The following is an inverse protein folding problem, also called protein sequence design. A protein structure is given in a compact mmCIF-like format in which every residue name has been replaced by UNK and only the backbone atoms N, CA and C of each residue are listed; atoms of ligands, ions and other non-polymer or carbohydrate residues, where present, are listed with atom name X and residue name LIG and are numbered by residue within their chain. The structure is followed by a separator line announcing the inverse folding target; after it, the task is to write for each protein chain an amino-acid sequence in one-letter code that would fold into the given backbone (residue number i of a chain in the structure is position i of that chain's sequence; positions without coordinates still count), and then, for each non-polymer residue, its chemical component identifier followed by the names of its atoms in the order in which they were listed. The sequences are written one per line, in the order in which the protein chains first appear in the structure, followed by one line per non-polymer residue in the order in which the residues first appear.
data_IF_121041522446
#
_entry.id   IF_121041522446
#
_cell.length_a   1.000
_cell.length_b   1.000
_cell.length_c   1.000
_cell.angle_alpha   90.00
_cell.angle_beta   90.00
_cell.angle_gamma   90.00
#
_symmetry.space_group_name_H-M   'P 1'
#
loop_
_entity.id
_entity.type
_entity.pdbx_description
1 polymer ?
#
# COMPACT_ATOMS: atom_id res chain seq x y z
N UNK A 1 -67.23 49.32 -36.63
CA UNK A 1 -65.93 50.16 -36.30
C UNK A 1 -66.09 49.98 -34.31
N UNK A 2 -67.19 51.01 -33.75
CA UNK A 2 -66.96 51.35 -32.42
C UNK A 2 -67.05 49.81 -31.48
N UNK A 3 -67.60 48.57 -31.67
CA UNK A 3 -67.11 47.42 -30.47
C UNK A 3 -65.85 46.99 -31.03
N UNK A 4 -64.97 47.13 -32.10
CA UNK A 4 -63.64 46.62 -32.27
C UNK A 4 -62.66 47.88 -31.25
N UNK A 5 -62.86 49.11 -31.71
CA UNK A 5 -62.31 50.04 -30.38
C UNK A 5 -62.67 49.60 -28.92
N UNK A 6 -63.44 49.52 -28.62
CA UNK A 6 -64.03 49.24 -26.89
C UNK A 6 -63.59 48.02 -26.72
N UNK A 7 -63.22 46.86 -27.64
CA UNK A 7 -62.67 45.41 -27.46
C UNK A 7 -61.32 45.49 -27.28
N UNK A 8 -60.54 46.81 -27.86
CA UNK A 8 -59.25 47.22 -27.80
C UNK A 8 -58.93 48.12 -26.82
N UNK A 9 -59.60 48.75 -26.26
CA UNK A 9 -59.94 49.68 -25.17
C UNK A 9 -59.64 48.40 -23.57
N UNK A 10 -60.32 47.68 -23.67
CA UNK A 10 -60.69 46.24 -22.68
C UNK A 10 -59.64 45.93 -22.90
N UNK A 11 -58.87 45.23 -24.08
CA UNK A 11 -57.68 44.14 -23.96
C UNK A 11 -56.39 45.38 -23.06
N UNK A 12 -56.33 46.50 -23.50
CA UNK A 12 -55.33 47.28 -23.01
C UNK A 12 -55.39 47.68 -21.80
N UNK A 13 -56.80 47.83 -21.02
CA UNK A 13 -57.24 47.82 -19.76
C UNK A 13 -56.33 46.54 -18.92
N UNK A 14 -57.06 45.25 -19.52
CA UNK A 14 -56.57 44.02 -19.18
C UNK A 14 -55.07 43.84 -18.79
N UNK A 15 -54.39 44.11 -20.03
CA UNK A 15 -52.86 44.27 -19.75
C UNK A 15 -51.86 45.04 -18.67
N UNK A 16 -52.63 45.92 -18.56
CA UNK A 16 -51.96 47.30 -17.49
C UNK A 16 -52.11 46.84 -16.45
N UNK A 17 -53.33 46.04 -15.88
CA UNK A 17 -53.99 45.68 -14.50
C UNK A 17 -52.84 44.07 -14.56
N UNK A 18 -52.75 43.21 -15.53
CA UNK A 18 -51.96 42.39 -15.46
C UNK A 18 -50.39 42.55 -15.03
N UNK A 19 -50.22 43.64 -16.01
CA UNK A 19 -48.64 44.41 -15.66
C UNK A 19 -48.27 44.87 -14.45
N UNK A 20 -49.42 45.38 -13.82
CA UNK A 20 -49.34 46.11 -11.71
C UNK A 20 -49.49 44.65 -11.32
N UNK A 21 -50.43 43.97 -11.18
CA UNK A 21 -49.96 43.06 -10.58
C UNK A 21 -48.74 41.90 -10.69
N UNK A 22 -48.13 41.65 -11.62
CA UNK A 22 -46.55 41.25 -12.07
C UNK A 22 -45.80 41.89 -11.59
N UNK A 23 -46.15 43.29 -11.25
CA UNK A 23 -45.08 44.06 -10.84
C UNK A 23 -44.63 44.23 -9.08
N UNK A 24 -46.07 44.21 -8.96
CA UNK A 24 -46.77 43.99 -7.00
C UNK A 24 -45.87 42.47 -7.01
N UNK A 25 -45.91 41.30 -7.58
CA UNK A 25 -45.51 40.47 -7.38
C UNK A 25 -43.88 40.43 -7.10
N UNK A 26 -43.30 40.83 -8.47
CA UNK A 26 -42.31 41.70 -8.44
C UNK A 26 -41.43 41.78 -6.91
N UNK A 27 -41.96 43.31 -7.07
CA UNK A 27 -41.72 43.91 -6.17
C UNK A 27 -41.81 43.20 -4.41
N UNK A 28 -42.99 42.23 -4.20
CA UNK A 28 -43.02 41.54 -3.26
C UNK A 28 -41.66 40.77 -3.04
N UNK A 29 -41.68 40.18 -3.95
CA UNK A 29 -40.35 38.58 -4.15
C UNK A 29 -39.08 39.49 -3.81
N UNK A 30 -38.84 40.22 -4.49
CA UNK A 30 -37.37 41.33 -4.05
C UNK A 30 -37.42 41.90 -2.99
N UNK A 31 -38.34 42.51 -2.14
CA UNK A 31 -38.57 42.51 -0.55
C UNK A 31 -38.12 41.47 0.21
N UNK A 32 -38.16 40.50 -0.32
CA UNK A 32 -37.89 39.26 0.63
C UNK A 32 -36.80 38.36 -0.09
N UNK A 33 -35.86 38.87 -0.96
CA UNK A 33 -34.69 38.56 -1.22
C UNK A 33 -33.45 38.80 0.18
N UNK A 34 -33.72 40.22 0.58
CA UNK A 34 -32.40 39.76 2.00
C UNK A 34 -32.35 38.54 3.17
N UNK A 35 -33.84 38.45 3.33
CA UNK A 35 -34.38 37.56 4.21
C UNK A 35 -33.63 36.05 3.91
N UNK A 36 -34.52 36.05 2.28
CA UNK A 36 -34.26 34.88 1.65
C UNK A 36 -32.16 34.14 1.88
N UNK A 37 -31.40 35.44 1.47
CA UNK A 37 -30.02 35.75 1.37
C UNK A 37 -29.63 35.13 2.92
N UNK A 38 -29.87 35.97 3.98
CA UNK A 38 -29.61 35.61 5.26
C UNK A 38 -29.84 34.18 5.54
N UNK A 39 -31.45 33.83 5.81
CA UNK A 39 -31.44 32.44 6.06
C UNK A 39 -30.49 31.32 4.91
N UNK A 40 -30.48 31.18 4.02
CA UNK A 40 -29.63 30.89 3.01
C UNK A 40 -27.96 30.67 3.36
N UNK A 41 -27.65 31.89 3.84
CA UNK A 41 -26.13 32.27 4.10
C UNK A 41 -26.07 31.16 5.63
N UNK A 42 -26.83 31.36 6.45
CA UNK A 42 -26.47 30.77 7.61
C UNK A 42 -26.84 29.20 7.78
N UNK A 43 -27.67 28.47 6.77
CA UNK A 43 -27.51 27.10 6.71
C UNK A 43 -25.87 27.09 6.08
N UNK A 44 -25.84 27.86 4.89
CA UNK A 44 -24.28 27.74 4.36
C UNK A 44 -23.27 27.63 5.49
N UNK A 45 -22.97 28.31 6.49
CA UNK A 45 -22.40 28.42 7.18
C UNK A 45 -22.17 27.31 8.43
N UNK A 46 -22.94 27.19 8.61
CA UNK A 46 -23.58 26.07 9.49
C UNK A 46 -22.62 24.73 8.79
N UNK A 47 -22.43 24.61 7.58
CA UNK A 47 -22.42 23.81 6.55
C UNK A 47 -20.43 23.52 6.60
N UNK A 48 -20.30 24.79 6.52
CA UNK A 48 -18.71 25.28 6.02
C UNK A 48 -18.28 24.47 7.50
N UNK A 49 -19.10 25.35 8.53
CA UNK A 49 -18.29 25.07 10.02
C UNK A 49 -17.82 23.15 10.40
N UNK A 50 -18.84 22.30 9.43
CA UNK A 50 -19.03 21.13 9.87
C UNK A 50 -17.46 20.59 8.72
N UNK A 51 -17.32 21.05 7.45
CA UNK A 51 -16.87 20.82 6.96
C UNK A 51 -15.30 21.16 7.20
N UNK A 52 -14.90 22.80 7.94
CA UNK A 52 -13.93 22.74 8.72
C UNK A 52 -13.49 21.83 9.59
N UNK A 53 -14.27 21.67 10.44
CA UNK A 53 -13.84 20.70 11.65
C UNK A 53 -13.43 19.30 10.77
N UNK A 54 -13.80 18.69 9.53
CA UNK A 54 -13.88 17.66 9.47
C UNK A 54 -12.18 17.62 8.14
N UNK A 55 -12.01 19.12 7.71
CA UNK A 55 -10.86 19.24 7.10
C UNK A 55 -9.38 19.45 8.18
N UNK A 56 -9.83 19.75 8.88
CA UNK A 56 -8.74 19.90 10.57
C UNK A 56 -8.55 18.69 10.99
N UNK A 57 -9.53 17.77 10.93
CA UNK A 57 -9.33 16.09 11.24
C UNK A 57 -8.13 15.34 10.33
N UNK A 58 -8.71 16.00 9.19
CA UNK A 58 -8.14 14.96 8.14
C UNK A 58 -6.67 15.35 7.94
N UNK A 59 -6.56 17.03 8.40
CA UNK A 59 -4.66 17.53 8.18
C UNK A 59 -4.51 16.77 9.52
N UNK A 60 -5.03 16.66 11.04
CA UNK A 60 -4.38 15.84 12.16
C UNK A 60 -3.94 14.51 11.91
N UNK A 61 -5.10 13.68 11.32
CA UNK A 61 -4.92 12.50 11.01
C UNK A 61 -4.06 12.59 10.00
N UNK A 62 -3.35 13.11 9.29
CA UNK A 62 -2.29 12.94 7.98
C UNK A 62 -1.04 13.03 8.89
N UNK A 63 -0.76 13.97 9.37
CA UNK A 63 -0.02 13.93 10.38
C UNK A 63 0.38 13.39 11.46
N UNK A 64 -0.43 12.42 11.84
CA UNK A 64 -0.48 11.02 12.37
C UNK A 64 0.31 10.09 11.68
N UNK A 65 -0.26 9.81 10.78
CA UNK A 65 0.47 8.94 9.75
C UNK A 65 1.71 9.63 8.90
N UNK A 66 2.30 10.55 9.09
CA UNK A 66 3.77 11.09 8.92
C UNK A 66 4.27 10.39 10.02
N UNK A 67 3.78 11.02 11.48
CA UNK A 67 4.64 10.60 12.60
C UNK A 67 4.64 9.62 13.05
N UNK A 68 3.97 8.35 12.44
CA UNK A 68 3.74 7.09 12.16
C UNK A 68 4.73 6.34 11.80
N UNK A 69 5.01 6.53 10.17
CA UNK A 69 5.72 6.50 9.45
C UNK A 69 7.27 6.93 9.35
N UNK A 70 7.63 7.92 9.88
CA UNK A 70 8.79 8.71 10.20
C UNK A 70 9.80 7.92 11.38
N UNK A 71 10.23 6.56 10.63
CA UNK A 71 11.18 6.04 11.21
C UNK A 71 12.80 6.76 11.91
N UNK A 72 12.95 8.15 11.19
CA UNK A 72 14.28 8.28 11.47
C UNK A 72 14.52 9.48 12.66
N UNK A 73 13.09 9.76 13.24
CA UNK A 73 12.77 10.00 14.43
C UNK A 73 12.52 9.06 15.58
N UNK A 74 12.73 8.11 16.00
CA UNK A 74 12.65 7.02 16.40
C UNK A 74 14.02 7.01 17.10
N UNK A 75 14.16 7.16 18.72
CA UNK A 75 15.28 6.89 19.36
C UNK A 75 15.84 5.46 19.18
N UNK A 76 15.16 4.55 18.93
CA UNK A 76 15.62 2.82 18.99
C UNK A 76 16.57 2.75 17.48
N UNK A 77 16.31 3.20 16.32
CA UNK A 77 16.79 2.87 15.19
C UNK A 77 18.53 3.49 15.55
N UNK A 78 18.66 4.86 15.38
CA UNK A 78 20.11 4.76 15.65
C UNK A 78 20.78 4.01 16.93
N UNK A 79 19.93 3.82 17.68
CA UNK A 79 20.58 2.51 18.66
C UNK A 79 21.11 1.78 18.35
N UNK A 80 19.99 0.58 17.52
CA UNK A 80 19.94 -0.81 16.66
C UNK A 80 21.84 -0.58 15.25
N UNK A 81 22.28 0.41 15.08
CA UNK A 81 23.37 0.69 14.32
C UNK A 81 24.36 0.26 15.18
N UNK A 82 24.17 1.52 16.25
CA UNK A 82 25.72 1.78 17.38
C UNK A 82 26.03 0.32 18.01
N UNK A 83 25.15 -0.03 18.15
CA UNK A 83 25.11 -1.34 18.84
C UNK A 83 25.37 -2.62 17.98
N UNK A 84 25.05 -2.62 16.43
CA UNK A 84 25.55 -3.49 15.26
C UNK A 84 27.06 -2.59 15.67
N UNK A 85 27.31 -2.15 15.58
CA UNK A 85 28.91 -1.06 15.11
C UNK A 85 29.82 -1.63 16.18
N UNK A 86 29.46 -1.74 17.61
CA UNK A 86 30.05 -1.64 19.11
C UNK A 86 29.87 -3.35 18.89
N UNK A 87 28.91 -4.27 18.41
CA UNK A 87 28.90 -5.73 18.29
C UNK A 87 30.32 -6.08 17.38
N UNK A 88 30.08 -5.46 15.99
CA UNK A 88 31.24 -5.70 15.14
C UNK A 88 33.26 -5.18 15.96
N UNK A 89 32.94 -4.05 16.39
CA UNK A 89 34.41 -3.81 16.45
C UNK A 89 35.08 -4.27 17.88
N UNK A 90 33.79 -5.28 18.69
CA UNK A 90 34.45 -5.91 19.75
C UNK A 90 34.90 -7.91 19.38
N UNK A 91 34.96 -7.60 17.96
CA UNK A 91 34.99 -8.60 17.62
C UNK A 91 36.81 -9.07 17.17
N UNK A 92 37.27 -9.88 18.40
CA UNK A 92 38.91 -9.83 18.21
C UNK A 92 39.29 -11.44 17.94
N UNK A 93 40.17 -11.43 16.47
CA UNK A 93 40.98 -12.23 15.89
C UNK A 93 41.77 -13.27 16.91
N UNK A 94 42.40 -12.45 17.68
CA UNK A 94 43.56 -13.31 18.30
C UNK A 94 43.02 -14.04 20.09
N UNK A 95 41.66 -13.41 20.33
CA UNK A 95 40.69 -14.07 21.05
C UNK A 95 40.30 -15.45 20.64
N UNK A 96 39.91 -15.04 19.58
CA UNK A 96 39.00 -16.78 18.42
C UNK A 96 40.47 -17.13 18.49
N UNK A 97 41.51 -17.10 17.71
CA UNK A 97 42.63 -18.04 17.78
C UNK A 97 43.10 -18.59 18.92
N UNK A 98 43.32 -17.94 20.06
CA UNK A 98 43.78 -18.53 21.44
C UNK A 98 42.69 -19.91 21.87
N UNK A 99 41.55 -19.11 21.87
CA UNK A 99 40.26 -20.03 22.13
C UNK A 99 40.22 -21.49 21.15
N UNK A 100 40.65 -21.26 19.82
CA UNK A 100 40.83 -22.70 18.77
C UNK A 100 42.30 -23.23 19.38
N UNK A 101 43.25 -22.56 19.59
CA UNK A 101 44.81 -23.11 20.07
C UNK A 101 44.41 -24.11 21.24
N UNK A 102 43.50 -23.52 21.73
CA UNK A 102 43.09 -23.84 23.58
C UNK A 102 42.42 -25.56 23.34
N UNK A 103 41.46 -25.27 22.59
CA UNK A 103 40.40 -26.40 22.80
C UNK A 103 40.62 -27.01 21.59
N UNK A 104 41.47 -27.01 20.49
CA UNK A 104 41.16 -28.11 19.60
C UNK A 104 42.63 -27.81 18.94
N UNK A 105 43.61 -27.01 19.59
CA UNK A 105 44.68 -27.19 18.84
C UNK A 105 45.92 -27.37 19.65
N UNK A 106 46.76 -26.67 19.67
CA UNK A 106 48.53 -27.28 20.16
C UNK A 106 48.12 -27.46 21.59
N UNK A 107 47.75 -26.38 22.61
CA UNK A 107 47.64 -26.18 23.94
C UNK A 107 46.41 -27.18 24.26
N UNK A 108 46.37 -27.90 23.88
CA UNK A 108 44.91 -29.04 24.58
C UNK A 108 45.91 -29.88 25.52
N UNK A 109 45.72 -30.38 26.44
CA UNK A 109 46.29 -31.32 27.44
C UNK A 109 46.72 -32.64 26.86
N UNK A 110 48.13 -33.10 26.81
CA UNK A 110 48.64 -34.00 25.82
C UNK A 110 49.00 -34.69 27.08
N UNK A 111 48.47 -36.18 27.98
CA UNK A 111 49.25 -36.68 28.19
C UNK A 111 50.77 -37.25 27.73
N UNK A 112 51.63 -36.98 27.68
CA UNK A 112 52.54 -37.62 26.83
C UNK A 112 53.23 -38.93 27.76
N UNK A 113 53.59 -39.76 26.42
CA UNK A 113 53.90 -41.21 27.03
C UNK A 113 55.03 -40.94 28.39
N UNK A 114 54.92 -41.92 29.31
CA UNK A 114 55.41 -41.71 30.80
C UNK A 114 56.02 -43.27 31.11
N UNK A 115 57.12 -43.42 31.65
CA UNK A 115 57.46 -44.74 32.16
C UNK A 115 56.49 -45.25 33.14
N UNK A 116 56.07 -45.81 32.68
CA UNK A 116 54.55 -46.84 33.84
C UNK A 116 55.32 -47.87 34.50
N UNK A 117 55.04 -47.93 35.57
CA UNK A 117 55.79 -48.43 36.47
C UNK A 117 54.86 -50.07 36.63
N UNK A 118 55.46 -51.43 36.82
CA UNK A 118 54.76 -52.55 36.80
C UNK A 118 53.97 -52.63 38.08
N UNK A 119 52.62 -52.60 37.96
CA UNK A 119 51.26 -52.82 39.33
C UNK A 119 50.77 -54.19 38.72
N UNK A 120 50.41 -54.87 39.44
CA UNK A 120 49.91 -56.37 39.34
C UNK A 120 48.23 -56.22 39.17
N UNK A 121 47.51 -54.94 38.95
CA UNK A 121 46.24 -55.01 38.88
C UNK A 121 45.76 -54.57 37.15
N UNK A 122 47.14 -54.68 36.18
CA UNK A 122 47.26 -54.62 34.69
C UNK A 122 46.78 -56.63 34.68
N UNK A 123 46.88 -57.52 35.34
CA UNK A 123 46.73 -58.76 35.38
C UNK A 123 44.94 -58.92 34.49
N UNK A 124 44.28 -58.10 34.50
CA UNK A 124 42.74 -58.34 35.03
C UNK A 124 42.53 -58.18 33.37
N UNK A 125 42.81 -57.15 32.67
CA UNK A 125 42.15 -56.13 31.50
C UNK A 125 42.35 -57.88 30.22
N UNK A 126 42.86 -59.04 30.33
CA UNK A 126 42.68 -60.35 29.96
C UNK A 126 41.43 -60.93 29.64
N UNK A 127 40.82 -61.18 30.77
CA UNK A 127 39.71 -61.48 31.44
C UNK A 127 38.53 -60.58 31.37
N UNK A 128 37.90 -60.84 30.11
CA UNK A 128 36.71 -59.76 30.08
C UNK A 128 36.00 -59.66 30.61
N UNK A 129 35.05 -58.93 31.48
CA UNK A 129 33.66 -58.99 31.48
C UNK A 129 33.77 -57.69 32.47
N UNK A 130 33.93 -56.16 32.25
CA UNK A 130 32.81 -54.99 32.60
C UNK A 130 32.78 -54.43 32.15
N UNK A 131 31.47 -53.90 32.01
CA UNK A 131 29.99 -52.70 31.62
C UNK A 131 30.31 -51.80 32.81
N UNK A 132 31.52 -50.69 32.70
CA UNK A 132 32.03 -49.57 33.02
C UNK A 132 32.53 -48.79 32.37
N UNK A 133 31.85 -47.63 32.29
CA UNK A 133 32.95 -47.02 31.23
C UNK A 133 34.26 -45.92 31.78
N UNK A 134 35.44 -46.78 31.01
CA UNK A 134 36.63 -46.98 31.36
C UNK A 134 37.03 -45.16 31.86
N UNK A 135 37.61 -44.63 32.81
CA UNK A 135 38.14 -43.74 33.29
C UNK A 135 39.07 -42.96 31.58
N UNK A 136 39.06 -41.93 31.36
CA UNK A 136 39.81 -41.22 30.42
C UNK A 136 41.42 -41.33 30.92
N UNK A 137 41.83 -42.17 31.10
CA UNK A 137 43.61 -43.01 31.16
C UNK A 137 43.85 -42.78 29.97
N UNK A 138 45.34 -43.28 30.59
CA UNK A 138 46.36 -43.83 28.77
C UNK A 138 45.97 -44.68 28.08
N UNK A 139 46.23 -43.85 26.65
CA UNK A 139 45.41 -45.02 25.71
C UNK A 139 46.83 -46.24 26.13
N UNK A 140 46.18 -47.41 26.68
CA UNK A 140 47.48 -48.56 26.10
C UNK A 140 47.22 -49.43 24.47
N UNK A 141 48.41 -49.34 24.29
CA UNK A 141 48.45 -50.11 23.13
C UNK A 141 48.12 -51.34 23.07
N UNK A 142 47.05 -51.86 23.06
CA UNK A 142 46.74 -52.75 22.31
C UNK A 142 46.87 -53.56 21.29
N UNK A 143 47.79 -54.76 20.85
CA UNK A 143 47.93 -55.60 19.90
C UNK A 143 48.61 -54.79 18.38
N UNK A 144 49.92 -54.50 18.65
CA UNK A 144 51.07 -54.49 17.65
C UNK A 144 50.67 -55.70 16.58
N UNK A 145 50.00 -55.28 15.39
CA UNK A 145 49.78 -55.99 14.30
C UNK A 145 51.13 -55.91 13.18
N UNK A 146 51.75 -56.52 13.40
CA UNK A 146 53.20 -56.17 12.15
C UNK A 146 52.54 -55.65 10.79
N UNK A 147 52.93 -54.72 10.74
CA UNK A 147 52.61 -53.57 9.28
C UNK A 147 53.13 -54.68 8.30
N UNK A 148 52.82 -55.67 7.51
CA UNK A 148 53.43 -55.76 5.82
C UNK A 148 53.12 -54.38 5.43
N UNK A 149 54.24 -53.96 4.40
CA UNK A 149 54.48 -52.78 4.20
C UNK A 149 53.65 -52.43 2.90
N UNK A 150 52.88 -52.95 2.86
CA UNK A 150 51.60 -53.14 1.60
C UNK A 150 50.63 -52.10 1.82
N UNK A 151 50.19 -51.89 2.92
CA UNK A 151 48.62 -50.61 3.09
C UNK A 151 49.06 -49.92 4.04
N UNK A 152 49.88 -48.77 3.44
CA UNK A 152 49.54 -47.27 4.09
C UNK A 152 48.83 -46.49 3.47
N UNK A 153 47.63 -45.70 3.61
CA UNK A 153 47.30 -44.89 2.57
C UNK A 153 48.18 -43.70 2.62
N UNK A 154 48.28 -42.91 1.41
CA UNK A 154 49.50 -42.39 0.72
C UNK A 154 48.99 -41.09 1.30
N UNK A 155 50.47 -40.70 1.71
CA UNK A 155 51.32 -39.12 2.14
C UNK A 155 51.40 -38.69 0.79
N UNK A 156 50.76 -37.63 1.08
CA UNK A 156 50.76 -36.36 -0.40
C UNK A 156 50.96 -35.07 0.89
N UNK A 157 52.11 -34.70 1.00
CA UNK A 157 52.50 -33.64 1.70
C UNK A 157 53.61 -33.06 0.41
N UNK A 158 53.18 -32.28 -0.95
CA UNK A 158 53.94 -31.09 -0.91
C UNK A 158 55.30 -30.87 -2.16
N UNK A 159 55.13 -30.43 -3.09
CA UNK A 159 55.75 -29.81 -3.94
C UNK A 159 57.04 -30.00 -4.74
N UNK A 160 56.99 -29.58 -6.42
CA UNK A 160 57.63 -29.07 -7.12
C UNK A 160 58.95 -30.07 -8.04
N UNK A 161 58.44 -29.46 -9.64
CA UNK A 161 58.63 -29.36 -10.39
C UNK A 161 58.80 -29.95 -11.92
N UNK A 162 58.30 -29.31 -13.22
CA UNK A 162 58.51 -29.22 -14.23
C UNK A 162 57.85 -30.57 -14.96
N UNK A 163 57.09 -30.12 -16.34
CA UNK A 163 57.18 -29.46 -17.51
C UNK A 163 56.52 -29.92 -18.41
N UNK A 164 55.32 -29.26 -19.01
CA UNK A 164 55.15 -28.55 -20.70
C UNK A 164 53.58 -28.23 -20.62
N UNK A 165 53.86 -26.99 -21.06
CA UNK A 165 52.22 -26.37 -22.55
C UNK A 165 51.55 -26.42 -22.00
N UNK A 166 50.82 -25.31 -22.67
CA UNK A 166 50.63 -23.85 -22.67
C UNK A 166 49.38 -23.34 -23.10
N UNK A 167 49.56 -21.76 -23.24
CA UNK A 167 48.23 -21.07 -23.56
C UNK A 167 47.38 -21.08 -22.57
N UNK A 168 46.63 -19.77 -22.43
CA UNK A 168 46.66 -18.08 -22.85
C UNK A 168 46.22 -17.49 -21.84
N UNK A 169 46.89 -16.25 -22.16
CA UNK A 169 46.67 -14.86 -21.27
C UNK A 169 45.37 -15.01 -20.69
N UNK A 170 45.29 -13.38 -19.43
CA UNK A 170 46.10 -12.17 -19.51
C UNK A 170 46.22 -11.65 -18.05
N UNK A 171 47.73 -10.94 -18.31
CA UNK A 171 48.28 -10.05 -17.47
C UNK A 171 47.47 -9.06 -16.06
N UNK A 172 48.35 -8.66 -15.36
CA UNK A 172 48.15 -8.20 -13.98
C UNK A 172 49.07 -6.75 -14.16
N UNK A 173 49.45 -5.85 -13.73
CA UNK A 173 49.17 -5.49 -12.26
C UNK A 173 49.52 -3.83 -12.18
N UNK A 174 49.26 -3.14 -10.16
CA UNK A 174 49.34 -2.18 -9.95
C UNK A 174 50.67 -1.87 -10.32
N UNK A 175 50.33 -0.33 -9.83
CA UNK A 175 51.73 -0.03 -9.10
C UNK A 175 50.83 1.25 -8.38
N UNK A 176 51.41 1.96 -7.39
CA UNK A 176 51.69 3.31 -6.46
C UNK A 176 53.04 4.39 -6.86
N UNK A 177 52.59 5.56 -6.70
CA UNK A 177 52.80 6.69 -6.07
C UNK A 177 52.82 7.97 -6.02
N UNK A 178 52.56 8.44 -5.24
CA UNK A 178 52.71 9.92 -4.47
C UNK A 178 52.68 11.51 -5.27
N UNK A 179 52.07 12.22 -5.11
CA UNK A 179 52.55 13.75 -4.56
C UNK A 179 51.44 14.96 -4.71
N UNK A 180 51.38 15.62 -3.85
CA UNK A 180 50.90 16.91 -2.91
C UNK A 180 50.72 18.00 -4.05
N UNK A 181 50.26 18.98 -3.95
CA UNK A 181 49.86 20.46 -4.13
C UNK A 181 49.23 21.27 -5.03
N UNK A 182 48.06 21.95 -5.28
CA UNK A 182 47.53 23.08 -5.07
C UNK A 182 47.64 24.35 -6.15
N UNK A 183 46.43 24.26 -6.46
CA UNK A 183 46.53 26.14 -7.30
C UNK A 183 46.43 26.53 -8.68
N UNK A 184 45.37 27.00 -9.29
CA UNK A 184 45.19 28.16 -9.46
C UNK A 184 43.74 28.44 -9.84
N UNK A 185 42.94 29.83 -9.30
CA UNK A 185 41.68 29.91 -9.91
C UNK A 185 41.39 30.96 -11.33
N UNK A 186 40.23 31.25 -11.66
CA UNK A 186 40.14 32.40 -12.29
C UNK A 186 38.45 32.09 -12.46
N UNK A 187 37.69 33.23 -11.65
CA UNK A 187 37.34 34.34 -12.15
C UNK A 187 35.39 34.17 -11.92
N UNK A 188 34.93 35.10 -10.91
CA UNK A 188 34.15 35.83 -11.10
C UNK A 188 33.34 36.33 -12.02
N UNK A 189 31.82 36.55 -12.00
CA UNK A 189 30.99 37.94 -12.03
C UNK A 189 29.50 37.80 -11.90
N UNK A 190 28.70 38.74 -11.15
CA UNK A 190 27.53 38.94 -10.55
C UNK A 190 26.72 38.68 -11.97
N UNK A 191 25.42 38.28 -11.25
CA UNK A 191 24.07 39.43 -11.93
C UNK A 191 22.92 38.92 -11.36
N UNK A 192 22.17 39.60 -9.92
CA UNK A 192 21.14 40.61 -9.84
C UNK A 192 19.48 39.85 -10.34
N UNK A 193 18.37 40.79 -9.26
CA UNK A 193 17.43 40.89 -9.72
C UNK A 193 16.59 39.94 -10.36
N UNK A 194 15.48 39.32 -9.34
CA UNK A 194 13.87 40.14 -9.54
C UNK A 194 13.38 40.10 -8.50
N UNK A 195 12.73 41.11 -7.69
CA UNK A 195 11.86 41.73 -6.89
C UNK A 195 10.42 42.09 -7.65
N UNK A 196 9.68 41.73 -6.86
CA UNK A 196 7.90 42.55 -6.94
C UNK A 196 6.64 41.79 -7.73
N UNK A 197 5.63 42.21 -7.59
CA UNK A 197 4.77 41.64 -6.89
C UNK A 197 3.54 41.09 -7.71
N UNK A 198 2.45 40.71 -7.42
CA UNK A 198 1.11 40.34 -7.98
C UNK A 198 0.26 41.24 -6.35
N UNK A 199 0.00 42.20 -6.97
CA UNK A 199 -1.05 43.53 -6.35
C UNK A 199 -1.53 43.80 -7.66
N UNK A 200 -3.59 44.19 -7.77
CA UNK A 200 -4.29 44.85 -8.33
C UNK A 200 -5.72 43.79 -8.61
N UNK A 201 -6.82 43.96 -8.62
CA UNK A 201 -7.62 45.18 -7.56
C UNK A 201 -8.97 44.60 -7.45
N UNK A 202 -9.71 45.54 -7.06
CA UNK A 202 -10.72 45.72 -6.12
C UNK A 202 -11.51 45.83 -7.95
N UNK A 203 -12.74 45.55 -7.93
CA UNK A 203 -13.81 46.26 -9.24
C UNK A 203 -14.99 44.99 -9.04
N UNK A 204 -15.68 46.94 -8.89
CA UNK A 204 -17.58 46.81 -8.07
C UNK A 204 -18.26 46.45 -9.60
N UNK A 205 -19.38 45.85 -9.25
CA UNK A 205 -21.22 46.66 -9.88
C UNK A 205 -21.51 45.58 -11.00
N UNK A 206 -23.00 45.61 -11.00
CA UNK A 206 -24.11 45.80 -11.80
C UNK A 206 -24.78 44.40 -11.89
N UNK A 207 -25.78 44.37 -11.25
CA UNK A 207 -27.04 43.44 -11.73
C UNK A 207 -27.18 44.82 -12.73
N UNK A 208 -28.53 44.30 -13.93
CA UNK A 208 -30.03 43.33 -13.65
C UNK A 208 -30.18 42.19 -14.93
N UNK A 209 -31.11 41.30 -14.76
CA UNK A 209 -32.64 40.81 -15.38
C UNK A 209 -32.88 39.69 -14.63
N UNK A 210 -34.01 39.76 -13.68
CA UNK A 210 -34.66 38.65 -13.66
C UNK A 210 -35.81 38.24 -15.07
N UNK A 211 -36.29 36.82 -14.88
CA UNK A 211 -37.51 36.18 -14.72
C UNK A 211 -37.70 34.82 -14.11
N UNK A 212 -38.26 34.90 -12.63
CA UNK A 212 -38.49 33.50 -11.89
C UNK A 212 -39.53 33.24 -13.16
N UNK A 213 -40.04 31.77 -13.34
CA UNK A 213 -40.52 31.04 -11.63
C UNK A 213 -41.52 29.79 -11.81
N UNK A 214 -41.22 28.52 -11.02
CA UNK A 214 -42.76 27.89 -11.07
C UNK A 214 -43.63 28.34 -10.53
N UNK A 215 -44.86 27.41 -10.22
CA UNK A 215 -45.41 26.84 -9.80
C UNK A 215 -46.48 25.48 -9.95
N UNK A 216 -47.16 24.76 -9.16
CA UNK A 216 -48.07 23.47 -9.44
C UNK A 216 -49.44 23.39 -9.24
N UNK A 217 -49.57 22.51 -9.79
CA UNK A 217 -50.80 21.57 -9.75
C UNK A 217 -52.24 21.60 -10.18
N UNK A 218 -53.08 20.68 -11.10
CA UNK A 218 -54.40 19.55 -10.82
C UNK A 218 -54.93 20.20 -12.05
N UNK A 219 -55.38 19.54 -12.82
CA UNK A 219 -56.52 18.85 -13.25
C UNK A 219 -57.09 19.72 -14.83
N UNK A 220 -56.94 19.06 -15.97
CA UNK A 220 -58.15 18.34 -16.73
C UNK A 220 -58.31 19.16 -18.19
N UNK A 221 -58.12 18.42 -19.43
CA UNK A 221 -58.10 18.18 -20.75
C UNK A 221 -57.88 18.90 -21.42
N UNK A 222 -56.82 18.61 -22.13
CA UNK A 222 -56.97 17.94 -23.85
C UNK A 222 -56.53 19.09 -24.66
N UNK A 223 -54.90 19.88 -24.59
CA UNK A 223 -54.36 19.98 -26.29
C UNK A 223 -53.15 19.54 -26.61
N UNK A 224 -52.94 18.32 -27.05
CA UNK A 224 -51.93 17.86 -27.46
C UNK A 224 -50.58 18.85 -28.07
N UNK A 225 -49.62 18.82 -27.30
CA UNK A 225 -47.97 19.56 -27.39
C UNK A 225 -47.41 18.41 -28.54
N UNK A 226 -47.10 19.12 -29.42
CA UNK A 226 -46.45 18.47 -30.35
C UNK A 226 -44.50 18.17 -30.56
N UNK A 227 -43.85 18.25 -28.68
CA UNK A 227 -43.20 18.39 -28.59
C UNK A 227 -42.41 17.53 -27.05
N UNK A 228 -43.66 16.46 -26.92
CA UNK A 228 -44.01 15.25 -26.28
C UNK A 228 -43.29 13.94 -27.03
N UNK A 229 -42.26 14.08 -27.46
CA UNK A 229 -40.74 12.89 -27.69
C UNK A 229 -40.65 12.40 -26.10
N UNK A 230 -41.62 11.49 -25.97
CA UNK A 230 -41.27 10.75 -25.09
C UNK A 230 -40.36 9.59 -25.82
N UNK A 231 -39.42 9.97 -25.73
CA UNK A 231 -38.18 8.77 -26.28
C UNK A 231 -37.07 8.83 -25.57
N UNK A 232 -36.59 9.23 -24.33
CA UNK A 232 -35.92 9.09 -23.10
C UNK A 232 -35.98 7.85 -22.10
N UNK A 233 -35.71 7.03 -23.12
CA UNK A 233 -36.04 5.65 -22.42
C UNK A 233 -35.16 5.70 -20.99
N UNK A 234 -35.51 5.36 -20.06
CA UNK A 234 -34.63 4.84 -18.99
C UNK A 234 -33.19 3.67 -18.86
N UNK A 235 -32.42 4.85 -19.50
CA UNK A 235 -31.11 4.26 -19.78
C UNK A 235 -30.14 4.67 -18.54
N UNK A 236 -30.42 4.37 -17.33
CA UNK A 236 -29.70 4.58 -16.78
C UNK A 236 -30.13 3.40 -15.34
N UNK A 237 -30.92 2.08 -15.66
CA UNK A 237 -30.87 0.59 -15.51
C UNK A 237 -30.51 -0.36 -16.19
N UNK A 238 -29.38 0.35 -16.95
CA UNK A 238 -28.61 -1.39 -18.06
C UNK A 238 -27.71 -1.92 -17.36
N UNK A 239 -27.08 -1.48 -16.39
CA UNK A 239 -25.85 -2.87 -15.97
C UNK A 239 -25.90 -3.85 -14.70
N UNK A 240 -27.29 -3.93 -14.51
CA UNK A 240 -27.94 -5.42 -13.79
C UNK A 240 -28.94 -6.33 -14.48
N UNK A 241 -29.11 -5.97 -15.66
CA UNK A 241 -30.07 -6.64 -16.59
C UNK A 241 -29.82 -7.88 -16.58
N UNK A 242 -30.39 -9.00 -16.62
CA UNK A 242 -29.91 -10.78 -17.00
C UNK A 242 -29.63 -10.58 -18.48
N UNK A 243 -28.38 -10.59 -18.84
CA UNK A 243 -27.78 -11.26 -20.24
C UNK A 243 -28.16 -12.57 -20.67
N UNK A 244 -28.94 -13.65 -19.85
CA UNK A 244 -29.01 -14.65 -20.13
C UNK A 244 -27.82 -15.43 -20.41
N UNK A 245 -26.61 -15.03 -20.09
CA UNK A 245 -24.97 -16.05 -20.72
C UNK A 245 -25.10 -16.69 -19.06
N UNK A 246 -24.83 -17.99 -19.24
CA UNK A 246 -24.37 -18.98 -18.51
C UNK A 246 -23.27 -18.26 -17.85
N UNK A 247 -23.91 -18.17 -16.26
CA UNK A 247 -22.59 -17.98 -15.45
C UNK A 247 -21.68 -19.09 -14.88
N UNK A 248 -21.10 -18.63 -14.26
CA UNK A 248 -19.95 -19.93 -13.71
C UNK A 248 -20.44 -20.38 -11.96
N UNK A 249 -20.64 -21.23 -11.63
CA UNK A 249 -21.47 -21.34 -10.33
C UNK A 249 -20.41 -21.24 -8.90
N UNK A 250 -20.56 -20.27 -8.31
CA UNK A 250 -19.51 -20.28 -7.68
C UNK A 250 -21.20 -20.11 -6.07
N UNK A 251 -19.75 -20.98 -4.88
CA UNK A 251 -20.16 -20.77 -3.49
C UNK A 251 -19.52 -20.01 -2.61
N UNK A 252 -20.48 -19.34 -2.15
CA UNK A 252 -20.00 -18.30 -0.56
C UNK A 252 -19.44 -19.10 0.38
N UNK A 253 -18.45 -18.31 0.50
CA UNK A 253 -17.28 -18.90 1.71
C UNK A 253 -18.16 -18.15 2.76
N UNK A 254 -18.50 -16.81 2.78
CA UNK A 254 -18.90 -16.13 4.34
C UNK A 254 -20.77 -15.90 3.91
N UNK A 255 -21.24 -15.32 4.40
CA UNK A 255 -22.59 -14.59 4.59
C UNK A 255 -21.93 -13.23 4.40
N UNK A 256 -22.94 -12.69 3.68
CA UNK A 256 -22.99 -10.98 2.87
C UNK A 256 -24.42 -11.05 2.80
N UNK A 257 -24.62 -9.89 3.51
CA UNK A 257 -25.78 -8.87 3.25
C UNK A 257 -25.54 -7.98 2.96
N UNK A 258 -26.77 -7.12 1.59
CA UNK A 258 -26.56 -6.21 0.76
C UNK A 258 -26.80 -4.96 1.46
N UNK A 259 -25.93 -4.09 1.13
CA UNK A 259 -26.42 -2.69 1.60
C UNK A 259 -27.19 -1.89 0.65
N UNK A 260 -27.01 -1.84 -0.40
CA UNK A 260 -27.84 -0.97 -1.33
C UNK A 260 -28.57 -1.77 -2.88
N UNK A 261 -29.23 -1.57 -2.98
CA UNK A 261 -30.07 -2.28 -4.17
C UNK A 261 -29.87 -2.88 -5.32
N UNK A 262 -28.63 -2.31 -5.47
CA UNK A 262 -27.81 -3.16 -6.68
C UNK A 262 -26.60 -4.54 -5.82
N UNK A 263 -26.77 -5.05 -4.75
CA UNK A 263 -26.21 -5.19 -4.13
C UNK A 263 -26.55 -6.89 -3.84
N UNK A 264 -26.08 -8.21 -4.15
CA UNK A 264 -26.61 -9.69 -4.02
C UNK A 264 -26.43 -10.35 -2.06
N UNK A 265 -27.41 -10.64 -1.96
CA UNK A 265 -27.53 -10.72 -0.42
C UNK A 265 -27.72 -12.53 -0.23
N UNK A 266 -26.44 -13.19 0.46
CA UNK A 266 -26.19 -14.83 0.43
C UNK A 266 -25.74 -14.95 1.84
N UNK A 267 -25.91 -16.05 1.88
CA UNK A 267 -25.08 -16.97 3.23
C UNK A 267 -23.93 -17.91 2.47
N UNK A 268 -23.22 -17.80 3.78
CA UNK A 268 -22.36 -19.06 3.68
C UNK A 268 -22.85 -20.54 3.34
N UNK A 269 -22.24 -21.04 2.08
CA UNK A 269 -22.91 -22.11 1.40
C UNK A 269 -23.79 -22.23 0.24
N UNK A 270 -24.05 -21.00 0.21
CA UNK A 270 -25.05 -20.72 -0.81
C UNK A 270 -24.19 -20.76 -1.99
N UNK A 271 -25.09 -21.79 -3.09
CA UNK A 271 -24.51 -21.81 -4.44
C UNK A 271 -25.03 -20.58 -5.80
N UNK A 272 -24.30 -19.80 -6.80
CA UNK A 272 -24.88 -19.01 -7.26
C UNK A 272 -24.30 -18.87 -8.62
N UNK A 273 -24.42 -18.18 -9.75
CA UNK A 273 -23.71 -17.62 -10.94
C UNK A 273 -22.68 -16.56 -10.92
N UNK A 274 -21.99 -16.69 -11.03
CA UNK A 274 -20.90 -15.80 -11.36
C UNK A 274 -21.05 -14.86 -12.85
N UNK A 275 -21.83 -13.78 -13.41
CA UNK A 275 -22.23 -13.04 -14.28
C UNK A 275 -20.56 -12.68 -15.33
N UNK A 276 -19.82 -11.90 -14.16
CA UNK A 276 -18.57 -11.00 -14.62
C UNK A 276 -17.66 -11.34 -14.04
N UNK A 277 -16.63 -10.75 -14.45
CA UNK A 277 -15.11 -11.12 -13.31
C UNK A 277 -15.14 -9.91 -12.62
N UNK A 278 -13.82 -9.91 -11.52
CA UNK A 278 -13.85 -8.68 -10.53
C UNK A 278 -13.34 -7.36 -11.42
N UNK A 279 -14.40 -6.65 -11.19
CA UNK A 279 -14.07 -5.02 -11.48
C UNK A 279 -12.59 -4.23 -11.03
N UNK A 280 -12.61 -3.36 -11.04
CA UNK A 280 -11.24 -2.22 -11.12
C UNK A 280 -11.85 -2.23 -9.38
N UNK A 281 -12.68 -1.98 -8.63
CA UNK A 281 -13.02 -1.83 -6.90
C UNK A 281 -13.25 -3.40 -6.05
N UNK A 282 -12.90 -4.66 -6.39
CA UNK A 282 -13.16 -5.77 -6.27
C UNK A 282 -14.49 -6.59 -6.21
N UNK A 283 -15.49 -5.68 -6.70
CA UNK A 283 -16.31 -6.51 -6.92
C UNK A 283 -16.66 -7.06 -8.60
N UNK A 284 -17.95 -8.43 -8.05
CA UNK A 284 -18.29 -9.31 -9.19
C UNK A 284 -19.79 -9.24 -9.37
N UNK A 285 -20.10 -8.84 -10.85
CA UNK A 285 -21.48 -9.36 -10.69
C UNK A 285 -22.04 -10.83 -10.99
N UNK A 286 -23.19 -11.06 -10.16
CA UNK A 286 -23.60 -12.33 -9.50
C UNK A 286 -25.23 -12.79 -9.61
N UNK A 287 -25.44 -13.87 -10.39
CA UNK A 287 -26.94 -13.81 -9.83
C UNK A 287 -27.57 -14.95 -8.85
N UNK A 288 -28.40 -15.02 -8.25
CA UNK A 288 -28.91 -15.43 -7.41
C UNK A 288 -30.68 -15.12 -7.63
N UNK A 289 -30.94 -16.71 -7.71
CA UNK A 289 -32.32 -16.81 -7.11
C UNK A 289 -33.84 -15.80 -8.12
N UNK A 290 -32.81 -15.76 -9.09
CA UNK A 290 -33.36 -14.71 -10.10
C UNK A 290 -33.38 -13.20 -10.16
N UNK A 291 -32.38 -12.92 -9.62
CA UNK A 291 -31.86 -11.33 -9.28
C UNK A 291 -30.50 -11.04 -9.34
N UNK A 292 -30.42 -10.58 -9.88
CA UNK A 292 -28.49 -9.98 -10.67
C UNK A 292 -28.38 -8.84 -9.50
N UNK A 293 -26.99 -9.24 -9.15
CA UNK A 293 -26.54 -8.11 -8.43
C UNK A 293 -25.18 -7.80 -7.88
N UNK A 294 -24.60 -6.82 -7.46
CA UNK A 294 -23.10 -7.25 -7.01
C UNK A 294 -22.38 -7.58 -5.90
N UNK A 295 -21.16 -8.18 -5.61
CA UNK A 295 -20.74 -9.15 -4.56
C UNK A 295 -19.20 -8.79 -4.36
N UNK A 296 -18.78 -8.94 -3.52
CA UNK A 296 -17.51 -8.55 -3.13
C UNK A 296 -16.32 -10.22 -3.82
N UNK A 297 -15.70 -9.96 -4.30
CA UNK A 297 -15.04 -11.22 -5.37
C UNK A 297 -14.17 -11.99 -3.94
N UNK A 298 -13.77 -12.10 -3.20
CA UNK A 298 -13.26 -12.08 -1.29
C UNK A 298 -14.63 -13.17 -0.76
N UNK A 299 -15.44 -12.93 -1.18
CA UNK A 299 -16.41 -13.66 -0.53
C UNK A 299 -17.09 -15.42 -1.12
N UNK A 300 -16.51 -15.28 -2.30
CA UNK A 300 -16.82 -16.90 -3.28
C UNK A 300 -15.42 -17.45 -3.52
N UNK A 301 -15.99 -18.97 -3.60
CA UNK A 301 -15.31 -19.68 -4.14
C UNK A 301 -15.82 -20.47 -5.51
N UNK A 302 -14.90 -20.34 -6.53
CA UNK A 302 -15.43 -21.43 -7.99
C UNK A 302 -15.75 -22.50 -7.73
N UNK A 303 -16.81 -23.11 -8.00
CA UNK A 303 -17.00 -24.32 -7.49
C UNK A 303 -16.57 -25.19 -9.17
N UNK A 304 -15.94 -25.60 -9.26
CA UNK A 304 -14.59 -26.18 -10.39
C UNK A 304 -15.80 -27.66 -10.56
N UNK A 305 -15.65 -27.85 -12.12
CA UNK A 305 -16.15 -29.05 -12.68
C UNK A 305 -15.85 -30.40 -12.34
#
# INVERSE_FOLDING_TARGET
VKKMAERVAKCREEVAKSREKYQSALAEITAYNPRYIEDMTGVFERCQQMEAQRLKFFKDVLFSFHKCLNISQEPSLPQIYEEFHHTINNADSQKDLKWWANNHGVNMAMAWPQFEEYTEEFRDIAKGKSKESLPTGPITLLNQRPVSEDELPPINNTNNKTSKAANHTDSAPAQTTVVNNTANSNNTIDKKSISAPIAVTNGTAAAPKSNKTSPAKDSTKGQENPFDEDEWDEESGGALTDTGEPGVPVRALYDYTGAESDELSFRQGDLFEKLEDEDEQGWCKGRKDGRVGLYPANYVEPVGH
#
